data_IF_290268601293
#
_entry.id   IF_290268601293
#
_cell.length_a   1.000
_cell.length_b   1.000
_cell.length_c   1.000
_cell.angle_alpha   90.00
_cell.angle_beta   90.00
_cell.angle_gamma   90.00
#
_symmetry.space_group_name_H-M   'P 1'
#
loop_
_entity.id
_entity.type
_entity.pdbx_description
1 polymer ?
#
# COMPACT_ATOMS: atom_id res chain seq x y z
N UNK A 1 28.63 -32.87 -5.42
CA UNK A 1 28.06 -32.14 -7.15
C UNK A 1 26.36 -32.36 -6.73
N UNK A 2 26.48 -33.41 -6.58
CA UNK A 2 24.35 -33.94 -6.32
C UNK A 2 23.88 -33.14 -5.35
N UNK A 3 24.50 -32.66 -4.43
CA UNK A 3 24.05 -31.85 -3.47
C UNK A 3 24.37 -30.52 -3.64
N UNK A 4 25.01 -29.92 -4.16
CA UNK A 4 24.97 -28.77 -5.13
C UNK A 4 23.42 -28.20 -5.85
N UNK A 5 23.29 -29.29 -6.44
CA UNK A 5 21.56 -29.68 -7.07
C UNK A 5 20.24 -28.75 -6.23
N UNK A 6 20.39 -29.69 -5.30
CA UNK A 6 19.55 -30.06 -4.19
C UNK A 6 19.39 -28.20 -3.60
N UNK A 7 20.49 -28.03 -3.21
CA UNK A 7 20.81 -26.87 -2.67
C UNK A 7 20.63 -25.53 -3.21
N UNK A 8 21.17 -25.39 -4.89
CA UNK A 8 20.31 -24.38 -5.57
C UNK A 8 18.67 -24.22 -5.98
N UNK A 9 18.22 -26.08 -5.67
CA UNK A 9 16.83 -25.90 -5.39
C UNK A 9 16.04 -24.65 -4.43
N UNK A 10 16.42 -25.33 -3.53
CA UNK A 10 16.44 -24.78 -1.89
C UNK A 10 16.86 -23.29 -1.97
N UNK A 11 18.01 -22.73 -2.88
CA UNK A 11 18.33 -21.63 -2.72
C UNK A 11 16.87 -20.71 -3.79
N UNK A 12 16.69 -21.07 -4.73
CA UNK A 12 15.54 -20.28 -5.79
C UNK A 12 14.14 -20.14 -4.83
N UNK A 13 13.89 -20.91 -3.90
CA UNK A 13 12.67 -21.46 -3.11
C UNK A 13 12.68 -19.93 -1.76
N UNK A 14 13.88 -20.27 -1.18
CA UNK A 14 14.33 -18.78 -0.20
C UNK A 14 14.58 -17.59 -1.19
N UNK A 15 14.78 -17.57 -2.24
CA UNK A 15 15.23 -16.39 -2.97
C UNK A 15 13.97 -15.73 -3.35
N UNK A 16 13.12 -16.57 -4.03
CA UNK A 16 11.69 -15.93 -4.38
C UNK A 16 10.61 -15.24 -2.91
N UNK A 17 10.71 -16.37 -1.74
CA UNK A 17 10.56 -15.89 -0.52
C UNK A 17 11.19 -14.57 0.40
N UNK A 18 12.97 -14.43 -0.30
CA UNK A 18 13.10 -13.06 0.43
C UNK A 18 12.98 -12.08 -0.84
N UNK A 19 12.87 -12.42 -2.12
CA UNK A 19 12.38 -11.41 -3.05
C UNK A 19 10.47 -10.83 -2.41
N UNK A 20 9.82 -11.83 -2.32
CA UNK A 20 8.54 -11.68 -1.92
C UNK A 20 8.60 -10.65 -0.49
N UNK A 21 9.29 -10.87 0.04
CA UNK A 21 9.59 -9.90 1.75
C UNK A 21 10.22 -8.85 1.78
N UNK A 22 11.32 -8.92 0.79
CA UNK A 22 11.74 -7.23 0.36
C UNK A 22 10.82 -6.25 -0.15
N UNK A 23 10.23 -7.30 -1.47
CA UNK A 23 8.95 -6.17 -2.21
C UNK A 23 8.10 -5.71 -1.39
N UNK A 24 7.25 -6.19 -0.19
CA UNK A 24 6.22 -5.88 0.67
C UNK A 24 6.96 -4.91 1.63
N UNK A 25 8.05 -5.22 2.24
CA UNK A 25 9.15 -3.89 2.87
C UNK A 25 8.81 -3.13 2.02
N UNK A 26 9.18 -2.95 0.46
CA UNK A 26 9.79 -1.71 -0.32
C UNK A 26 8.13 -1.09 -0.48
N UNK A 27 7.44 -1.97 -0.92
CA UNK A 27 6.08 -1.45 -0.84
C UNK A 27 5.43 -0.79 0.35
N UNK A 28 5.79 -1.12 1.93
CA UNK A 28 5.22 -0.50 3.28
C UNK A 28 6.02 0.78 3.01
N UNK A 29 7.43 0.62 3.02
CA UNK A 29 8.42 1.92 3.49
C UNK A 29 8.51 3.04 2.14
N UNK A 30 8.58 2.11 1.33
CA UNK A 30 8.68 3.82 -0.50
C UNK A 30 7.53 4.24 -0.65
N UNK A 31 7.12 5.08 -0.53
CA UNK A 31 6.04 5.79 -1.06
C UNK A 31 5.51 6.44 -2.57
N UNK A 32 7.05 5.19 -3.15
CA UNK A 32 6.57 5.63 -4.75
C UNK A 32 6.57 4.26 -5.47
N UNK A 33 6.71 3.11 -4.37
CA UNK A 33 6.34 1.83 -4.70
C UNK A 33 5.13 1.60 -4.99
N UNK A 34 4.11 0.94 -6.47
CA UNK A 34 2.93 0.76 -6.60
C UNK A 34 2.50 -0.44 -6.08
N UNK A 35 1.23 -0.77 -5.51
CA UNK A 35 0.79 -1.86 -5.18
C UNK A 35 0.82 -2.93 -6.13
N UNK A 36 0.75 -2.96 -7.54
CA UNK A 36 0.58 -3.73 -8.72
C UNK A 36 1.69 -4.71 -8.62
N UNK A 37 2.94 -4.01 -8.23
CA UNK A 37 4.28 -4.50 -8.24
C UNK A 37 3.98 -5.63 -6.89
N UNK A 38 2.58 -5.64 -6.07
CA UNK A 38 3.05 -6.90 -5.07
C UNK A 38 1.97 -8.14 -6.09
N UNK A 39 1.28 -7.83 -7.15
CA UNK A 39 0.60 -8.82 -7.82
C UNK A 39 1.62 -10.45 -8.04
N UNK A 40 0.45 -11.06 -7.55
CA UNK A 40 1.61 -12.63 -7.74
C UNK A 40 1.12 -13.50 -9.42
N UNK A 41 -0.11 -13.14 -9.83
CA UNK A 41 -0.95 -13.75 -11.02
C UNK A 41 -1.53 -12.45 -11.83
N UNK A 42 -1.80 -12.42 -13.04
CA UNK A 42 -2.86 -11.30 -13.62
C UNK A 42 -4.10 -11.20 -13.12
N UNK A 43 -4.21 -12.08 -12.74
CA UNK A 43 -6.15 -11.57 -11.85
C UNK A 43 -5.75 -10.97 -10.68
N UNK A 44 -4.54 -11.14 -10.26
CA UNK A 44 -4.23 -10.35 -8.79
C UNK A 44 -3.80 -8.80 -9.18
N UNK A 45 -3.15 -8.75 -10.53
CA UNK A 45 -2.67 -7.47 -11.07
C UNK A 45 -3.80 -6.80 -11.65
N UNK A 46 -5.06 -7.12 -12.38
CA UNK A 46 -5.78 -6.47 -12.82
C UNK A 46 -6.96 -6.03 -11.08
N UNK A 47 -7.09 -7.58 -10.03
CA UNK A 47 -7.40 -6.86 -9.06
C UNK A 47 -7.04 -5.57 -8.59
N UNK A 48 -5.52 -5.22 -8.38
CA UNK A 48 -4.73 -4.55 -7.94
C UNK A 48 -4.97 -3.35 -8.68
N UNK A 49 -5.09 -2.89 -9.52
CA UNK A 49 -5.68 -1.81 -10.90
C UNK A 49 -7.18 -1.18 -10.55
N UNK A 50 -7.70 -2.73 -10.38
CA UNK A 50 -9.39 -1.76 -10.13
C UNK A 50 -8.88 -1.37 -8.96
N UNK A 51 -8.69 -2.00 -7.70
CA UNK A 51 -8.78 -1.41 -6.47
C UNK A 51 -8.50 -0.25 -6.65
N UNK A 52 -6.94 -0.05 -7.11
CA UNK A 52 -6.30 1.51 -6.87
C UNK A 52 -7.14 2.66 -8.06
N UNK A 53 -7.81 2.33 -8.96
CA UNK A 53 -8.65 3.18 -9.09
C UNK A 53 -9.52 3.49 -8.72
N UNK A 54 -10.54 2.85 -7.62
CA UNK A 54 -11.27 3.13 -6.68
C UNK A 54 -10.85 3.87 -5.31
N UNK A 55 -9.63 3.42 -5.03
CA UNK A 55 -9.20 4.31 -3.97
C UNK A 55 -8.83 5.83 -4.40
N UNK A 56 -8.08 6.00 -6.00
CA UNK A 56 -7.69 6.90 -6.16
C UNK A 56 -8.95 8.40 -6.10
N UNK A 57 -9.48 8.03 -6.74
CA UNK A 57 -11.24 8.47 -7.02
C UNK A 57 -12.16 8.60 -5.48
N UNK A 58 -11.53 8.49 -4.60
CA UNK A 58 -11.70 8.64 -3.34
C UNK A 58 -11.11 9.25 -2.15
N UNK A 59 -9.81 9.58 -2.45
CA UNK A 59 -9.07 10.07 -1.18
C UNK A 59 -9.34 11.15 -0.90
N UNK A 60 -10.39 12.06 -1.32
CA UNK A 60 -10.82 13.03 -0.70
C UNK A 60 -11.61 13.03 0.25
N UNK A 61 -12.72 11.86 -0.07
CA UNK A 61 -13.31 11.73 1.17
C UNK A 61 -13.19 10.81 2.44
N UNK A 62 -12.54 11.59 3.33
CA UNK A 62 -12.75 10.81 4.98
C UNK A 62 -13.47 9.71 5.05
N UNK A 63 -14.59 9.64 4.61
CA UNK A 63 -15.90 8.83 4.89
C UNK A 63 -15.86 7.41 4.19
N UNK A 64 -15.25 7.45 3.23
CA UNK A 64 -14.51 6.76 2.47
C UNK A 64 -14.21 4.83 2.92
N UNK A 65 -14.83 4.22 3.02
CA UNK A 65 -14.47 3.01 3.81
C UNK A 65 -14.06 1.72 3.07
N UNK A 66 -13.69 0.56 3.61
CA UNK A 66 -13.84 -0.56 2.93
C UNK A 66 -14.73 -1.02 2.38
N UNK A 67 -16.53 -0.85 3.04
CA UNK A 67 -17.06 -1.24 2.98
C UNK A 67 -17.65 -0.90 1.21
N UNK A 68 -17.36 0.48 1.01
CA UNK A 68 -17.60 1.02 -0.25
C UNK A 68 -16.32 0.52 -1.41
N UNK A 69 -15.19 0.18 -1.29
CA UNK A 69 -14.71 -0.54 -2.24
C UNK A 69 -15.26 -2.23 -1.98
N UNK A 70 -15.78 -2.72 -1.06
CA UNK A 70 -16.30 -4.33 -1.57
C UNK A 70 -17.26 -4.27 -2.50
N UNK A 71 -18.34 -3.05 -2.50
CA UNK A 71 -19.91 -2.74 -3.16
C UNK A 71 -18.96 -2.44 -4.37
N UNK A 72 -18.22 -1.44 -4.72
CA UNK A 72 -17.56 -1.12 -6.16
C UNK A 72 -17.16 -2.50 -6.77
N UNK A 73 -16.61 -3.43 -6.23
CA UNK A 73 -15.54 -4.71 -6.68
C UNK A 73 -16.98 -5.67 -6.39
N UNK A 74 -17.68 -5.60 -6.23
CA UNK A 74 -18.85 -6.51 -6.81
C UNK A 74 -18.51 -7.71 -5.70
N UNK A 75 -17.76 -8.05 -4.48
CA UNK A 75 -17.23 -9.06 -4.20
C UNK A 75 -18.32 -9.17 -2.38
N UNK A 76 -17.76 -10.55 -1.81
CA UNK A 76 -17.95 -10.70 -0.48
C UNK A 76 -16.60 -10.08 0.59
N UNK A 77 -16.98 -9.86 1.54
CA UNK A 77 -16.25 -8.94 2.16
C UNK A 77 -14.81 -9.91 2.45
N UNK A 78 -15.39 -11.14 2.94
CA UNK A 78 -14.53 -12.45 3.18
C UNK A 78 -13.31 -12.73 2.40
N UNK A 79 -13.97 -12.76 0.81
CA UNK A 79 -12.93 -13.15 -0.29
C UNK A 79 -12.14 -11.41 -0.53
N UNK A 80 -12.63 -10.74 0.04
CA UNK A 80 -12.21 -9.02 -0.57
C UNK A 80 -10.64 -9.03 0.79
N UNK A 81 -10.79 -9.28 1.84
CA UNK A 81 -9.96 -9.40 3.03
C UNK A 81 -8.68 -10.97 2.79
N UNK A 82 -9.11 -11.57 2.29
CA UNK A 82 -8.56 -13.27 1.84
C UNK A 82 -7.59 -12.61 0.54
N UNK A 83 -8.00 -12.07 -0.18
CA UNK A 83 -7.10 -11.52 -1.78
C UNK A 83 -6.20 -10.28 -1.18
N UNK A 84 -6.48 -9.43 -0.38
CA UNK A 84 -5.79 -8.19 0.00
C UNK A 84 -4.47 -8.78 0.97
N UNK A 85 -4.89 -9.63 1.91
CA UNK A 85 -4.02 -10.38 2.94
C UNK A 85 -3.23 -11.59 1.96
N UNK A 86 -3.65 -11.76 1.21
CA UNK A 86 -2.58 -13.09 0.09
C UNK A 86 -1.20 -12.03 -0.56
N UNK A 87 -2.04 -10.95 -1.15
CA UNK A 87 -1.12 -9.98 -2.15
C UNK A 87 -0.01 -9.54 -1.15
N UNK A 88 -0.67 -8.65 0.02
CA UNK A 88 0.36 -7.34 0.66
C UNK A 88 0.76 -8.00 1.94
N UNK A 89 -0.25 -8.88 2.71
CA UNK A 89 0.34 -9.38 3.75
C UNK A 89 -0.49 -8.22 4.98
N UNK A 90 -1.77 -7.40 4.23
CA UNK A 90 -1.83 -6.19 5.27
C UNK A 90 -3.53 -6.04 5.64
N UNK A 91 -4.33 -6.05 6.33
CA UNK A 91 -5.05 -5.72 6.24
C UNK A 91 -6.16 -4.66 5.61
N UNK A 92 -6.88 -5.19 5.36
CA UNK A 92 -7.89 -3.76 4.26
C UNK A 92 -7.60 -2.40 4.94
N UNK A 93 -7.95 -2.46 5.98
CA UNK A 93 -8.09 -1.04 6.51
C UNK A 93 -6.13 -0.63 6.96
N UNK A 94 -5.40 -1.03 7.01
CA UNK A 94 -3.67 -0.90 6.57
C UNK A 94 -3.77 -0.76 5.32
N UNK A 95 -4.08 -0.90 4.69
CA UNK A 95 -3.91 -1.32 2.87
C UNK A 95 -4.58 0.33 2.78
N UNK A 96 -5.28 0.57 2.87
CA UNK A 96 -6.03 2.36 2.76
C UNK A 96 -5.10 3.01 3.44
N UNK A 97 -5.42 2.80 4.35
CA UNK A 97 -4.25 3.73 5.30
C UNK A 97 -3.13 4.03 4.46
N UNK A 98 -2.25 3.14 3.93
CA UNK A 98 -1.20 3.27 3.39
C UNK A 98 -1.35 3.95 2.09
N UNK A 99 -2.53 3.72 1.53
CA UNK A 99 -2.10 3.94 0.52
C UNK A 99 -2.49 5.95 0.16
N UNK A 100 -3.35 6.46 1.15
CA UNK A 100 -3.86 8.08 1.42
C UNK A 100 -2.35 8.33 2.22
N UNK A 101 -1.68 7.47 2.96
CA UNK A 101 -0.17 8.00 3.35
C UNK A 101 1.06 8.34 2.14
N UNK A 102 1.19 7.63 0.98
CA UNK A 102 1.79 7.40 -0.09
C UNK A 102 1.29 8.38 -1.13
N UNK A 103 0.01 9.01 -1.10
CA UNK A 103 -0.25 10.00 -1.66
C UNK A 103 -0.33 11.22 -1.23
N UNK A 104 -0.22 11.08 -0.14
CA UNK A 104 0.15 12.72 0.76
C UNK A 104 1.44 12.65 0.49
N UNK A 105 2.95 11.96 0.30
CA UNK A 105 3.91 11.51 0.38
C UNK A 105 4.25 12.42 -1.21
N UNK A 106 3.57 11.63 -2.17
CA UNK A 106 3.50 12.17 -3.40
C UNK A 106 3.16 13.82 -3.72
N UNK A 107 2.21 13.99 -2.90
CA UNK A 107 1.47 15.63 -3.08
C UNK A 107 3.14 16.74 -2.09
N UNK A 108 3.37 16.31 -1.04
CA UNK A 108 4.56 16.89 -0.31
C UNK A 108 5.68 16.85 -1.12
N UNK A 109 6.17 15.75 -1.59
CA UNK A 109 7.16 15.92 -3.27
C UNK A 109 7.05 17.01 -3.86
N UNK A 110 5.98 16.68 -4.60
CA UNK A 110 5.57 17.87 -5.94
C UNK A 110 5.51 19.07 -5.36
N UNK A 111 4.86 19.27 -4.13
CA UNK A 111 4.97 20.90 -3.67
C UNK A 111 3.82 21.64 -3.32
N UNK A 112 2.70 20.75 -3.47
CA UNK A 112 0.94 21.30 -3.99
C UNK A 112 0.43 21.58 -2.89
N UNK A 113 1.00 21.71 -1.67
CA UNK A 113 0.24 22.37 -0.17
C UNK A 113 1.24 22.10 0.53
N UNK A 114 0.45 22.96 1.62
CA UNK A 114 1.45 22.65 3.02
C UNK A 114 0.75 21.34 3.37
N UNK A 115 1.47 20.58 5.00
CA UNK A 115 1.17 19.47 5.20
C UNK A 115 -0.31 19.46 5.85
N UNK A 116 -0.95 20.69 6.56
CA UNK A 116 -2.42 20.56 7.05
C UNK A 116 -2.94 20.65 6.06
N UNK A 117 -3.10 21.42 4.86
CA UNK A 117 -4.25 20.90 3.30
C UNK A 117 -3.86 19.67 2.98
N UNK A 118 -2.63 19.18 2.91
CA UNK A 118 -2.17 17.66 2.01
C UNK A 118 -3.32 16.36 2.99
N UNK A 119 -3.07 16.90 4.41
CA UNK A 119 -3.49 16.18 5.39
C UNK A 119 -5.49 15.23 4.94
N UNK A 120 -5.95 16.86 4.42
CA UNK A 120 -7.33 16.73 4.83
C UNK A 120 -7.56 15.97 3.14
N UNK A 121 -6.34 16.35 1.95
CA UNK A 121 -6.79 16.07 0.80
C UNK A 121 -6.92 14.64 0.57
N UNK A 122 -5.97 14.16 1.24
CA UNK A 122 -5.77 12.84 1.48
C UNK A 122 -6.67 11.81 2.20
N UNK A 123 -7.72 12.72 2.73
CA UNK A 123 -8.96 12.00 3.50
C UNK A 123 -8.51 11.45 5.01
N UNK A 124 -7.53 12.34 5.87
CA UNK A 124 -7.49 12.21 7.06
C UNK A 124 -8.03 13.51 7.35
N UNK A 125 -8.39 13.62 9.16
CA UNK A 125 -9.18 14.53 9.69
C UNK A 125 -8.40 14.79 10.30
N UNK A 126 -7.24 14.48 11.06
CA UNK A 126 -6.79 15.43 12.40
C UNK A 126 -5.44 14.98 11.58
N UNK A 127 -4.51 16.41 11.51
CA UNK A 127 -3.01 16.40 11.02
C UNK A 127 -2.32 15.65 12.55
N UNK A 128 -2.50 15.32 13.81
CA UNK A 128 -1.96 14.99 14.39
C UNK A 128 -1.70 13.38 14.30
N UNK A 129 -3.02 12.85 14.20
CA UNK A 129 -2.86 11.47 14.00
C UNK A 129 -2.67 11.46 12.29
N UNK A 130 -2.47 11.87 11.33
CA UNK A 130 -2.02 11.69 10.19
C UNK A 130 -0.12 11.64 10.07
N UNK A 131 0.39 13.10 10.63
CA UNK A 131 1.78 13.34 11.44
C UNK A 131 2.46 11.50 12.10
N UNK A 132 1.74 11.28 12.83
CA UNK A 132 2.22 9.88 13.76
C UNK A 132 1.95 9.03 12.87
N UNK A 133 1.29 8.48 11.99
CA UNK A 133 0.91 7.55 10.98
C UNK A 133 2.11 7.82 10.03
N UNK A 134 2.27 9.01 9.29
CA UNK A 134 2.99 9.28 8.40
C UNK A 134 4.91 8.68 8.83
N UNK A 135 5.35 9.21 10.05
CA UNK A 135 6.07 9.61 11.07
C UNK A 135 6.66 7.59 11.02
N UNK A 136 5.27 6.60 11.27
CA UNK A 136 5.68 5.68 11.70
C UNK A 136 5.74 4.58 10.40
N UNK A 137 5.26 4.98 9.60
CA UNK A 137 5.45 4.51 8.06
C UNK A 137 6.56 4.52 7.60
N UNK A 138 7.04 6.05 6.87
CA UNK A 138 7.97 6.48 6.42
C UNK A 138 9.24 6.64 7.26
N UNK A 139 9.28 6.96 8.40
CA UNK A 139 10.58 7.28 9.01
C UNK A 139 10.62 8.64 10.01
N UNK A 140 9.98 9.77 8.44
CA UNK A 140 10.16 10.92 8.92
C UNK A 140 8.98 11.80 9.01
N UNK A 141 9.22 13.35 9.25
CA UNK A 141 7.90 13.44 9.60
C UNK A 141 6.84 14.31 8.50
N UNK A 142 5.94 14.08 7.77
CA UNK A 142 5.83 15.19 7.13
C UNK A 142 6.36 16.35 6.23
N UNK A 143 6.08 17.32 7.91
CA UNK A 143 6.96 18.47 7.49
C UNK A 143 8.82 18.34 6.99
N UNK A 144 9.31 17.38 7.36
CA UNK A 144 10.81 16.90 7.33
C UNK A 144 10.71 16.43 5.68
N UNK A 145 9.89 15.96 5.06
CA UNK A 145 9.89 14.86 4.07
C UNK A 145 9.57 15.73 2.88
N UNK A 146 8.81 16.86 3.16
CA UNK A 146 8.55 18.14 2.14
C UNK A 146 9.99 18.81 2.13
N UNK A 147 10.75 19.04 3.10
CA UNK A 147 11.61 19.78 3.10
C UNK A 147 12.82 19.39 2.32
#
# INVERSE_FOLDING_TARGET
>A
EISLGLVGSEMCIRDRINSREKLRQAFAQSPFVAANTMALTKADEEFMKKLNEIIQGNFHNPDFSMDDIVDSLNMSRSNFYRKIKGVLDLSPNEYLRLERLKRAAQLLKEGNGRVNEICYMVGFNSPSYFSKCFQKQFGVLPKDFAG
#
